data_IF_493981283801
#
_entry.id   IF_493981283801
#
_cell.length_a   1.000
_cell.length_b   1.000
_cell.length_c   1.000
_cell.angle_alpha   90.00
_cell.angle_beta   90.00
_cell.angle_gamma   90.00
#
_symmetry.space_group_name_H-M   'P 1'
#
loop_
_entity.id
_entity.type
_entity.pdbx_description
1 polymer ?
#
# COMPACT_ATOMS: atom_id res chain seq x y z
N UNK A 1 15.72 -22.16 -13.27
CA UNK A 1 15.14 -21.06 -12.84
C UNK A 1 13.24 -21.66 -11.88
N UNK A 2 14.04 -21.31 -10.54
CA UNK A 2 13.02 -21.82 -9.26
C UNK A 2 11.65 -21.03 -9.71
N UNK A 3 10.37 -22.03 -9.63
CA UNK A 3 9.50 -21.66 -9.32
C UNK A 3 9.15 -20.83 -8.01
N UNK A 4 8.80 -19.63 -7.94
CA UNK A 4 8.32 -19.08 -6.40
C UNK A 4 6.58 -19.13 -6.48
N UNK A 5 6.04 -19.83 -7.49
CA UNK A 5 4.21 -19.22 -7.15
C UNK A 5 4.13 -17.75 -7.59
N UNK A 6 2.88 -17.62 -7.06
CA UNK A 6 2.25 -16.28 -7.19
C UNK A 6 3.04 -15.46 -6.33
N UNK A 7 3.52 -14.12 -7.43
CA UNK A 7 3.63 -12.31 -6.81
C UNK A 7 2.42 -12.63 -5.31
N UNK A 8 3.03 -12.40 -4.47
CA UNK A 8 2.26 -11.83 -3.13
C UNK A 8 3.36 -10.57 -2.36
N UNK A 9 4.22 -9.93 -2.31
CA UNK A 9 4.63 -9.04 -2.07
C UNK A 9 5.82 -8.73 -2.64
N UNK A 10 5.74 -7.48 -3.24
CA UNK A 10 7.10 -6.54 -3.85
C UNK A 10 7.36 -5.12 -3.97
N UNK A 11 8.67 -4.62 -3.47
CA UNK A 11 9.04 -3.25 -3.29
C UNK A 11 8.09 -2.52 -2.42
N UNK A 12 7.45 -3.70 -1.44
CA UNK A 12 6.46 -2.79 -0.43
C UNK A 12 5.16 -3.03 -1.01
N UNK A 13 5.06 -3.26 -2.29
CA UNK A 13 2.97 -3.79 -2.16
C UNK A 13 2.97 -5.36 -2.04
N UNK A 14 1.92 -5.14 -1.28
CA UNK A 14 1.14 -6.54 -0.83
C UNK A 14 0.21 -6.86 -2.14
N UNK A 15 0.10 -7.85 -2.56
CA UNK A 15 -0.40 -8.47 -4.27
C UNK A 15 -1.22 -9.26 -3.88
N UNK A 16 -2.82 -9.04 -3.96
CA UNK A 16 -3.79 -9.52 -3.08
C UNK A 16 -5.00 -9.90 -4.12
N UNK A 17 -4.90 -11.51 -4.98
CA UNK A 17 -5.81 -12.01 -6.00
C UNK A 17 -6.96 -12.18 -5.71
N UNK A 18 -7.75 -12.29 -6.16
CA UNK A 18 -9.30 -12.22 -6.42
C UNK A 18 -9.78 -12.65 -7.83
N UNK A 19 -11.05 -13.06 -7.63
CA UNK A 19 -11.68 -13.94 -8.72
C UNK A 19 -11.72 -12.79 -9.87
N UNK A 20 -12.68 -11.67 -9.37
CA UNK A 20 -12.18 -10.06 -10.07
C UNK A 20 -11.42 -9.66 -10.69
N UNK A 21 -9.69 -9.77 -10.10
CA UNK A 21 -8.91 -9.03 -10.47
C UNK A 21 -7.53 -9.33 -9.41
N UNK A 22 -6.99 -8.36 -9.23
CA UNK A 22 -6.00 -8.10 -8.67
C UNK A 22 -6.04 -6.57 -7.39
N UNK A 23 -5.64 -6.79 -6.25
CA UNK A 23 -5.83 -5.40 -5.08
C UNK A 23 -4.44 -5.79 -4.75
N UNK A 24 -4.06 -4.20 -5.22
CA UNK A 24 -2.68 -3.57 -5.05
C UNK A 24 -2.24 -2.86 -3.64
N UNK A 25 -2.02 -3.27 -2.23
CA UNK A 25 -1.58 -2.43 -1.42
C UNK A 25 -0.70 -1.83 -0.80
N UNK A 26 -0.37 -1.02 0.01
CA UNK A 26 1.07 -0.29 0.69
C UNK A 26 0.92 -0.44 1.84
N UNK A 27 -0.71 -0.50 2.77
CA UNK A 27 -0.87 -0.44 3.89
C UNK A 27 0.14 -0.52 5.06
N UNK A 28 0.90 -1.57 4.53
CA UNK A 28 2.61 -2.61 5.92
C UNK A 28 2.99 -1.75 5.32
N UNK A 29 3.98 -0.92 4.38
CA UNK A 29 4.72 -0.02 3.86
C UNK A 29 4.78 0.84 4.55
N UNK A 30 3.40 1.45 4.30
CA UNK A 30 3.25 2.87 4.99
C UNK A 30 3.54 2.87 6.61
N UNK A 31 2.92 1.61 7.16
CA UNK A 31 2.59 1.69 8.61
C UNK A 31 4.53 1.69 8.93
N UNK A 32 5.19 0.51 8.18
CA UNK A 32 6.38 0.68 8.74
C UNK A 32 7.20 1.81 8.28
N UNK A 33 6.83 2.37 7.74
CA UNK A 33 7.51 3.97 7.72
C UNK A 33 7.58 4.64 8.97
N UNK A 34 6.06 4.73 9.48
CA UNK A 34 5.50 5.64 10.48
C UNK A 34 6.17 4.87 11.52
N UNK A 35 6.54 3.63 11.82
CA UNK A 35 7.20 2.78 12.94
C UNK A 35 8.44 3.38 13.02
N UNK A 36 9.43 3.32 11.53
CA UNK A 36 10.66 3.95 11.65
C UNK A 36 10.60 5.46 11.86
N UNK A 37 10.01 6.31 11.68
CA UNK A 37 9.95 7.91 12.38
C UNK A 37 9.72 7.79 13.75
N UNK A 38 8.93 6.75 14.37
CA UNK A 38 8.69 7.04 15.32
C UNK A 38 7.49 7.66 16.07
N UNK A 39 6.57 7.39 14.83
CA UNK A 39 5.17 8.27 14.84
C UNK A 39 3.66 7.78 15.11
N UNK A 40 4.09 6.21 15.92
CA UNK A 40 2.95 5.33 15.76
C UNK A 40 1.78 5.86 16.75
N UNK A 41 2.24 6.92 17.58
CA UNK A 41 1.59 7.20 18.26
C UNK A 41 0.85 9.06 17.80
N UNK A 42 1.38 9.50 16.81
CA UNK A 42 1.00 10.63 16.86
C UNK A 42 -0.13 10.47 16.24
N UNK A 43 -0.43 12.00 16.60
CA UNK A 43 -2.20 12.84 16.36
C UNK A 43 -2.07 12.78 14.52
N UNK A 44 -2.88 12.44 13.99
CA UNK A 44 -3.41 12.41 12.59
C UNK A 44 -3.26 14.07 12.39
N UNK A 45 -2.80 13.85 10.52
CA UNK A 45 -2.72 15.52 10.10
C UNK A 45 -4.24 16.05 10.41
N UNK A 46 -4.13 17.32 10.75
CA UNK A 46 -5.20 18.21 10.83
C UNK A 46 -5.93 18.35 9.48
N UNK A 47 -4.72 18.55 8.26
CA UNK A 47 -5.43 18.44 6.82
C UNK A 47 -4.82 17.04 5.87
N UNK A 48 -5.77 16.47 6.15
CA UNK A 48 -5.39 15.06 5.46
C UNK A 48 -5.29 14.93 3.67
N UNK A 49 -4.37 14.43 3.25
CA UNK A 49 -4.45 13.83 1.75
C UNK A 49 -5.84 13.98 1.12
N UNK A 50 -6.06 14.09 0.10
CA UNK A 50 -6.81 14.03 -0.42
C UNK A 50 -6.77 12.54 -1.16
N UNK A 51 -7.85 11.66 -0.94
CA UNK A 51 -7.88 10.12 -1.32
C UNK A 51 -8.81 9.82 -2.28
N UNK A 52 -9.36 11.04 -2.51
CA UNK A 52 -9.87 11.07 -4.28
C UNK A 52 -8.73 10.65 -5.51
N UNK A 53 -9.98 9.54 -6.26
CA UNK A 53 -8.71 9.32 -7.43
C UNK A 53 -8.28 10.24 -8.62
N UNK A 54 -7.52 10.98 -8.34
CA UNK A 54 -7.30 11.99 -9.56
C UNK A 54 -7.41 11.01 -11.23
N UNK A 55 -7.97 10.35 -11.05
CA UNK A 55 -7.86 10.27 -12.96
C UNK A 55 -8.00 10.94 -13.35
N UNK A 56 -6.98 11.20 -14.36
CA UNK A 56 -7.12 12.09 -15.61
C UNK A 56 -7.84 10.71 -16.56
N UNK A 57 -8.72 11.21 -17.33
CA UNK A 57 -9.43 10.22 -18.70
C UNK A 57 -8.93 11.49 -19.95
N UNK A 58 -7.43 10.71 -20.45
CA UNK A 58 -7.45 10.85 -21.53
C UNK A 58 -8.48 10.00 -22.92
#
# INVERSE_FOLDING_TARGET
MKDLGPLSYFLGIVVSRHPSGIFLSQSTYASKIIDRAGMTSCKPSATPVDTKQKLSTS
#
